data_IF_473936450035
#
_entry.id   IF_473936450035
#
_cell.length_a   1.000
_cell.length_b   1.000
_cell.length_c   1.000
_cell.angle_alpha   90.00
_cell.angle_beta   90.00
_cell.angle_gamma   90.00
#
_symmetry.space_group_name_H-M   'P 1'
#
loop_
_entity.id
_entity.type
_entity.pdbx_description
1 polymer ?
#
# COMPACT_ATOMS: atom_id res chain seq x y z
N UNK A 1 -7.76 11.94 12.75
CA UNK A 1 -7.01 12.65 13.96
C UNK A 1 -6.72 11.52 14.90
N UNK A 2 -5.43 11.24 15.38
CA UNK A 2 -5.03 10.27 15.97
C UNK A 2 -3.71 10.80 17.15
N UNK A 3 -3.91 10.24 18.25
CA UNK A 3 -3.30 10.98 19.18
C UNK A 3 -1.60 9.56 19.42
N UNK A 4 -0.83 10.27 20.02
CA UNK A 4 0.73 9.84 19.76
C UNK A 4 0.47 8.54 20.83
N UNK A 5 0.76 7.29 19.89
CA UNK A 5 0.76 6.31 20.52
C UNK A 5 -0.74 5.07 20.47
N UNK A 6 -1.19 6.10 19.41
CA UNK A 6 -2.70 5.42 19.36
C UNK A 6 -2.48 4.67 18.01
N UNK A 7 -2.60 3.52 18.00
CA UNK A 7 -2.36 2.49 17.11
C UNK A 7 -3.52 2.99 15.51
N UNK A 8 -2.81 3.25 14.22
CA UNK A 8 -3.38 4.01 13.08
C UNK A 8 -3.56 2.77 12.56
N UNK A 9 -4.66 2.39 12.38
CA UNK A 9 -4.81 0.84 11.22
C UNK A 9 -5.32 1.42 10.08
N UNK A 10 -4.71 1.32 9.15
CA UNK A 10 -5.19 1.05 7.44
C UNK A 10 -4.98 -0.03 6.74
N UNK A 11 -5.97 -0.41 5.86
CA UNK A 11 -6.14 -1.70 5.36
C UNK A 11 -6.80 -1.15 3.98
N UNK A 12 -6.51 -1.85 2.69
CA UNK A 12 -6.59 -1.85 1.64
C UNK A 12 -8.02 -2.91 1.11
N UNK A 13 -8.98 -2.66 0.27
CA UNK A 13 -10.29 -4.22 0.22
C UNK A 13 -9.93 -3.75 -1.31
N UNK A 14 -9.90 -5.18 -2.31
CA UNK A 14 -9.97 -4.95 -3.67
C UNK A 14 -11.07 -6.23 -3.94
N UNK A 15 -12.39 -5.35 -4.42
CA UNK A 15 -13.77 -6.59 -4.77
C UNK A 15 -14.04 -6.40 -6.20
N UNK A 16 -13.84 -7.89 -6.48
CA UNK A 16 -14.65 -8.67 -7.77
C UNK A 16 -15.62 -8.15 -7.79
N UNK A 17 -16.38 -7.63 -8.76
CA UNK A 17 -17.81 -7.26 -9.09
C UNK A 17 -17.46 -7.60 -10.76
N UNK A 18 -18.23 -8.99 -10.77
CA UNK A 18 -18.22 -9.58 -12.27
C UNK A 18 -19.21 -10.37 -12.74
N UNK A 19 -19.90 -10.65 -13.69
CA UNK A 19 -20.92 -11.80 -14.14
C UNK A 19 -20.24 -13.37 -13.32
N UNK A 20 -18.96 -13.14 -13.53
CA UNK A 20 -18.57 -14.70 -13.13
C UNK A 20 -18.21 -14.79 -11.52
N UNK A 21 -18.54 -16.23 -10.99
CA UNK A 21 -18.17 -16.12 -9.45
C UNK A 21 -16.72 -15.73 -8.99
N UNK A 22 -16.11 -16.02 -9.90
CA UNK A 22 -14.29 -15.74 -9.55
C UNK A 22 -13.82 -15.28 -10.57
N UNK A 23 -12.39 -14.50 -10.42
CA UNK A 23 -11.35 -14.04 -11.28
C UNK A 23 -10.18 -14.81 -10.99
N UNK A 24 -9.39 -14.70 -11.71
CA UNK A 24 -7.61 -14.59 -11.43
C UNK A 24 -6.82 -13.30 -11.62
N UNK A 25 -6.36 -12.48 -10.74
CA UNK A 25 -5.58 -11.92 -10.75
C UNK A 25 -4.31 -12.29 -10.80
N UNK A 26 -3.15 -11.30 -11.32
CA UNK A 26 -1.46 -11.47 -11.03
C UNK A 26 -0.85 -10.56 -10.75
N UNK A 27 0.01 -10.29 -10.06
CA UNK A 27 -0.03 -9.27 -9.36
C UNK A 27 1.89 -9.68 -8.38
N UNK A 28 2.50 -8.36 -8.13
CA UNK A 28 3.58 -8.74 -7.39
C UNK A 28 3.52 -9.48 -6.37
N UNK A 29 4.54 -9.19 -5.28
CA UNK A 29 4.44 -9.93 -3.66
C UNK A 29 3.04 -9.61 -3.29
N UNK A 30 2.38 -8.48 -3.55
CA UNK A 30 0.44 -7.93 -3.29
C UNK A 30 0.20 -7.12 -4.15
N UNK A 31 -1.13 -7.05 -4.57
CA UNK A 31 -1.36 -5.96 -5.73
C UNK A 31 -1.45 -5.05 -4.86
N UNK A 32 -1.33 -4.48 -3.43
CA UNK A 32 -1.27 -3.64 -2.82
C UNK A 32 -0.10 -3.02 -2.48
N UNK A 33 -0.74 -1.64 -2.51
CA UNK A 33 0.89 -0.51 -2.86
C UNK A 33 0.87 0.49 -1.78
N UNK A 34 1.53 0.99 -0.84
CA UNK A 34 1.28 1.41 0.56
C UNK A 34 2.34 2.73 0.97
N UNK A 35 2.76 3.78 -0.64
CA UNK A 35 3.64 4.65 -0.15
C UNK A 35 3.05 5.81 0.55
N UNK A 36 3.92 6.73 1.30
CA UNK A 36 3.42 8.21 1.78
C UNK A 36 4.22 8.88 2.17
N UNK A 37 3.71 10.15 2.43
CA UNK A 37 4.82 10.84 2.37
C UNK A 37 4.32 11.75 3.67
N UNK A 38 5.03 11.72 4.97
CA UNK A 38 5.06 12.77 6.21
C UNK A 38 5.02 14.09 5.29
N UNK A 39 4.36 15.23 5.44
CA UNK A 39 4.10 16.11 5.18
C UNK A 39 4.64 17.34 6.24
N UNK A 40 5.06 17.11 7.38
CA UNK A 40 5.30 18.13 8.12
C UNK A 40 6.69 18.07 8.14
N UNK A 41 7.55 17.33 7.91
CA UNK A 41 9.04 17.34 7.40
C UNK A 41 9.49 17.62 6.50
N UNK A 42 8.08 16.66 5.26
CA UNK A 42 8.28 16.57 3.73
C UNK A 42 9.00 15.03 3.25
N UNK A 43 9.06 13.80 4.36
CA UNK A 43 9.65 13.18 3.99
C UNK A 43 9.11 11.92 3.30
N UNK A 44 9.50 11.65 2.19
CA UNK A 44 8.90 10.04 1.63
C UNK A 44 8.86 8.90 1.98
N UNK A 45 7.95 8.23 2.49
CA UNK A 45 8.03 7.04 3.14
C UNK A 45 7.81 5.86 2.10
N UNK A 46 9.35 5.08 1.43
CA UNK A 46 8.74 4.33 0.37
C UNK A 46 8.48 2.93 1.09
N UNK A 47 7.47 2.54 0.10
CA UNK A 47 6.89 0.73 0.24
C UNK A 47 7.96 -0.38 -0.40
N UNK A 48 8.85 -0.73 0.36
CA UNK A 48 9.42 -1.66 -0.91
C UNK A 48 8.73 -2.66 -1.08
N UNK A 49 8.41 -2.99 -2.37
CA UNK A 49 7.98 -5.00 -2.51
C UNK A 49 8.71 -5.25 -3.68
N UNK A 50 9.01 -6.78 -3.14
CA UNK A 50 9.35 -7.88 -3.99
C UNK A 50 8.16 -8.03 -5.12
N UNK A 51 8.91 -8.36 -6.56
CA UNK A 51 8.09 -8.31 -7.92
C UNK A 51 8.62 -9.76 -8.54
N UNK A 52 7.96 -10.87 -7.04
CA UNK A 52 7.70 -12.08 -8.11
C UNK A 52 6.21 -11.85 -8.69
N UNK A 53 6.22 -13.21 -9.80
CA UNK A 53 4.58 -12.79 -10.35
C UNK A 53 3.39 -14.10 -9.45
N UNK A 54 2.84 -13.84 -8.86
CA UNK A 54 2.36 -13.77 -8.06
C UNK A 54 0.72 -14.67 -8.85
N UNK A 55 -0.13 -15.18 -8.06
CA UNK A 55 -1.62 -15.04 -8.66
C UNK A 55 -2.73 -14.94 -7.29
N UNK A 56 -3.48 -14.72 -7.89
CA UNK A 56 -5.06 -14.76 -6.58
C UNK A 56 -6.03 -14.52 -7.56
N UNK A 57 -6.61 -15.90 -6.89
CA UNK A 57 -8.28 -15.78 -7.11
C UNK A 57 -9.09 -14.70 -6.17
N UNK A 58 -10.22 -13.78 -6.75
CA UNK A 58 -10.72 -13.24 -6.60
C UNK A 58 -12.40 -13.76 -6.54
N UNK A 59 -12.88 -13.52 -5.54
CA UNK A 59 -14.57 -14.36 -5.56
C UNK A 59 -15.42 -12.98 -5.38
N UNK A 60 -16.56 -13.30 -6.21
CA UNK A 60 -17.39 -12.06 -6.03
C UNK A 60 -18.35 -12.06 -4.82
N UNK A 61 -18.27 -11.31 -3.99
CA UNK A 61 -18.74 -10.06 -2.75
C UNK A 61 -17.79 -10.99 -1.30
N UNK A 62 -17.05 -11.75 -2.13
CA UNK A 62 -15.62 -11.59 -1.21
C UNK A 62 -14.54 -10.70 -1.37
N UNK A 63 -14.47 -9.67 -0.23
CA UNK A 63 -12.85 -9.09 -0.82
C UNK A 63 -11.77 -9.30 -0.28
N UNK A 64 -10.57 -9.23 -1.45
CA UNK A 64 -9.61 -9.44 -0.79
C UNK A 64 -9.08 -7.90 -0.02
N UNK A 65 -8.58 -8.58 0.95
CA UNK A 65 -8.08 -7.38 2.20
C UNK A 65 -6.91 -7.38 2.92
N UNK A 66 -6.14 -6.59 2.48
CA UNK A 66 -4.55 -6.61 3.19
C UNK A 66 -4.49 -4.87 4.11
N UNK A 67 -3.59 -5.50 5.26
CA UNK A 67 -3.32 -4.33 6.49
C UNK A 67 -2.21 -3.94 5.97
N UNK A 68 -2.32 -2.49 6.20
CA UNK A 68 -0.74 -2.10 5.85
C UNK A 68 0.00 -2.40 7.32
N UNK A 69 1.46 -3.17 6.64
CA UNK A 69 2.26 -2.71 7.67
C UNK A 69 3.49 -1.80 6.92
N UNK A 70 4.06 -1.45 8.24
CA UNK A 70 5.65 -0.47 7.99
C UNK A 70 6.61 -0.93 7.35
N UNK A 71 6.83 -0.82 6.37
CA UNK A 71 8.03 -0.57 5.28
C UNK A 71 8.66 0.71 4.99
N UNK A 72 10.04 0.12 4.24
CA UNK A 72 10.83 1.34 4.01
C UNK A 72 12.09 0.78 4.44
N UNK A 73 13.15 1.97 4.19
CA UNK A 73 14.77 1.67 4.60
C UNK A 73 15.31 3.07 4.59
N UNK A 74 16.30 3.25 5.01
CA UNK A 74 17.23 4.33 4.30
C UNK A 74 19.08 3.44 4.39
N UNK A 75 19.51 4.46 3.65
CA UNK A 75 20.96 4.39 3.56
C UNK A 75 22.23 4.87 4.01
N UNK A 76 23.25 4.66 3.53
CA UNK A 76 24.62 5.70 3.72
C UNK A 76 24.51 7.11 3.25
N UNK A 77 23.66 7.26 2.32
CA UNK A 77 23.89 8.43 1.57
C UNK A 77 22.89 9.34 1.71
N UNK A 78 21.86 8.88 2.43
CA UNK A 78 20.98 9.88 2.71
C UNK A 78 21.30 10.61 3.56
N UNK A 79 20.46 11.87 3.87
CA UNK A 79 20.61 12.48 4.70
C UNK A 79 19.83 12.38 6.44
N UNK A 80 20.91 12.99 7.31
CA UNK A 80 20.60 12.69 8.80
C UNK A 80 19.89 12.42 8.83
N UNK A 81 18.38 13.58 8.67
CA UNK A 81 17.07 13.99 9.24
C UNK A 81 16.39 12.85 8.90
N UNK A 82 16.62 12.23 7.61
CA UNK A 82 15.85 11.30 7.23
C UNK A 82 16.18 9.70 7.55
N UNK A 83 17.62 9.95 7.73
CA UNK A 83 17.60 8.43 8.35
C UNK A 83 17.16 8.46 10.31
N UNK A 84 17.29 9.34 10.65
CA UNK A 84 16.67 9.24 12.10
C UNK A 84 15.12 9.61 12.37
N UNK A 85 14.30 10.28 11.34
CA UNK A 85 12.74 10.26 11.02
C UNK A 85 12.77 8.47 10.74
N UNK A 86 13.26 7.76 9.64
CA UNK A 86 13.34 6.26 9.41
C UNK A 86 13.33 5.08 10.68
N UNK A 87 14.79 5.68 11.17
CA UNK A 87 14.81 4.73 12.29
C UNK A 87 13.50 4.85 13.33
N UNK A 88 12.96 5.93 13.67
CA UNK A 88 12.16 5.75 14.44
C UNK A 88 10.67 5.14 14.40
N UNK A 89 10.55 5.54 12.93
CA UNK A 89 9.51 5.44 12.28
C UNK A 89 9.09 3.72 12.02
N UNK A 90 10.37 2.85 11.72
CA UNK A 90 10.60 1.69 11.80
C UNK A 90 10.54 0.95 13.11
N UNK A 91 10.32 1.78 14.05
CA UNK A 91 10.59 0.49 15.25
C UNK A 91 9.43 1.00 16.33
N UNK A 92 8.95 2.89 16.38
CA UNK A 92 8.19 2.76 16.56
C UNK A 92 6.44 3.10 16.09
N UNK A 93 5.40 3.66 16.75
CA UNK A 93 4.10 3.85 16.43
C UNK A 93 4.47 5.11 15.07
N UNK A 94 3.30 5.38 14.70
CA UNK A 94 3.49 6.40 13.67
C UNK A 94 3.82 7.68 14.66
N UNK A 95 4.71 8.54 14.19
CA UNK A 95 5.55 9.45 14.92
C UNK A 95 4.51 10.98 14.62
N UNK A 96 3.97 11.62 15.72
CA UNK A 96 3.72 12.78 15.14
C UNK A 96 3.77 13.86 14.04
N UNK A 97 2.77 13.88 13.34
CA UNK A 97 2.75 14.38 11.52
C UNK A 97 1.73 14.18 10.66
N UNK A 98 1.77 14.98 9.60
CA UNK A 98 1.05 14.85 8.63
C UNK A 98 1.37 13.68 7.70
N UNK A 99 0.18 12.77 7.40
CA UNK A 99 0.59 11.65 6.27
C UNK A 99 -0.36 11.67 5.14
N UNK A 100 0.25 11.72 4.09
CA UNK A 100 -0.58 11.31 3.28
C UNK A 100 -0.02 9.84 2.38
N UNK A 101 -0.71 8.91 2.22
CA UNK A 101 -0.61 7.68 1.98
C UNK A 101 -1.44 7.84 0.25
N UNK A 102 -1.24 7.44 -0.72
CA UNK A 102 -1.54 7.39 -2.18
C UNK A 102 -1.16 5.23 -1.73
N UNK A 103 -2.75 4.93 -1.98
CA UNK A 103 -2.64 3.67 -2.32
C UNK A 103 -3.00 3.10 -3.66
N UNK A 104 -2.36 2.22 -3.78
CA UNK A 104 -2.82 1.58 -5.26
C UNK A 104 -3.00 0.12 -5.31
N UNK A 105 -3.82 -0.44 -5.82
CA UNK A 105 -3.70 -1.53 -6.44
C UNK A 105 -3.23 -1.81 -7.85
N UNK A 106 -2.37 -2.89 -8.30
CA UNK A 106 -1.66 -3.18 -9.72
C UNK A 106 -1.54 -4.19 -9.40
N UNK A 107 -2.43 -4.62 -10.52
CA UNK A 107 -2.26 -6.23 -11.38
C UNK A 107 -2.88 -5.99 -12.50
N UNK A 108 -2.51 -7.64 -13.11
CA UNK A 108 -3.66 -7.79 -14.43
C UNK A 108 -4.22 -9.11 -13.95
N UNK A 109 -5.20 -9.34 -15.44
CA UNK A 109 -5.92 -10.72 -15.46
C UNK A 109 -5.60 -11.00 -16.89
N UNK A 110 -5.24 -11.96 -17.08
CA UNK A 110 -5.30 -13.05 -18.46
C UNK A 110 -7.00 -13.33 -18.70
N UNK A 111 -7.22 -12.86 -20.25
CA UNK A 111 -8.55 -12.69 -20.43
C UNK A 111 -8.31 -13.29 -22.13
N UNK A 112 -8.83 -14.63 -22.77
CA UNK A 112 -8.98 -14.80 -24.29
C UNK A 112 -9.91 -14.29 -24.90
N UNK A 113 -9.26 -14.06 -25.80
CA UNK A 113 -10.02 -12.88 -27.03
C UNK A 113 -9.20 -14.28 -28.30
N UNK A 114 -10.59 -14.28 -29.01
CA UNK A 114 -10.14 -15.18 -30.53
C UNK A 114 -9.38 -15.89 -30.60
N UNK A 115 -9.01 -17.10 -29.23
CA UNK A 115 -8.21 -17.68 -28.95
C UNK A 115 -6.52 -17.56 -28.84
N UNK A 116 -6.75 -15.81 -28.90
CA UNK A 116 -5.11 -15.22 -27.91
C UNK A 116 -5.29 -15.33 -26.72
N UNK A 117 -4.38 -15.11 -25.97
CA UNK A 117 -4.70 -14.72 -24.28
C UNK A 117 -4.22 -13.27 -24.62
N UNK A 118 -5.06 -12.21 -23.95
CA UNK A 118 -4.83 -11.15 -23.76
C UNK A 118 -4.42 -10.90 -22.26
N UNK A 119 -3.67 -9.69 -21.78
CA UNK A 119 -3.37 -9.20 -20.65
C UNK A 119 -3.77 -7.42 -20.63
N UNK A 120 -4.57 -7.94 -19.76
CA UNK A 120 -5.49 -6.41 -19.21
C UNK A 120 -5.05 -5.93 -17.86
N UNK A 121 -3.88 -4.77 -18.02
CA UNK A 121 -3.39 -4.56 -16.88
C UNK A 121 -4.27 -3.06 -16.31
N UNK A 122 -4.62 -3.12 -14.99
CA UNK A 122 -5.36 -2.89 -14.02
C UNK A 122 -4.67 -2.04 -13.12
N UNK A 123 -4.68 -0.77 -12.82
CA UNK A 123 -4.24 0.30 -11.49
C UNK A 123 -4.93 1.14 -11.01
N UNK A 124 -5.80 0.88 -10.13
CA UNK A 124 -6.41 1.63 -8.84
C UNK A 124 -5.82 2.50 -7.65
N UNK A 125 -6.47 3.89 -7.95
CA UNK A 125 -5.71 4.61 -7.02
C UNK A 125 -6.36 4.99 -6.23
N UNK A 126 -6.00 4.92 -4.67
CA UNK A 126 -7.24 5.48 -3.58
C UNK A 126 -6.10 6.45 -2.94
N UNK A 127 -6.72 7.51 -2.20
CA UNK A 127 -5.61 8.45 -1.57
C UNK A 127 -6.31 8.30 -0.11
N UNK A 128 -5.98 8.53 1.25
CA UNK A 128 -6.08 8.47 2.37
C UNK A 128 -5.04 9.76 2.57
N UNK A 129 -5.65 10.77 4.10
CA UNK A 129 -4.42 11.27 4.49
C UNK A 129 -4.99 11.46 6.45
N UNK A 130 -3.96 11.76 7.48
CA UNK A 130 -4.29 11.28 8.69
C UNK A 130 -3.09 12.09 9.30
N UNK A 131 -3.64 12.93 10.78
CA UNK A 131 -2.95 13.65 11.25
C UNK A 131 -2.56 12.75 12.74
N UNK A 132 -1.59 12.45 13.35
CA UNK A 132 -1.09 12.26 14.71
C UNK A 132 -0.73 13.38 15.49
N UNK A 133 -0.97 13.72 16.41
CA UNK A 133 -1.16 14.69 17.42
C UNK A 133 -0.27 14.30 18.37
N UNK A 134 1.45 14.89 18.48
CA UNK A 134 2.24 15.09 19.52
C UNK A 134 1.40 15.06 20.94
N UNK A 135 1.90 14.27 22.20
CA UNK A 135 0.75 15.11 23.09
C UNK A 135 1.96 16.64 23.55
N UNK A 136 0.89 17.33 23.82
CA UNK A 136 0.98 18.83 24.40
C UNK A 136 1.71 18.84 26.01
#
# INVERSE_FOLDING_TARGET
MYAEGEQVKIYAELEYVGDQDEITIYHAASPFYFPMTEKTRNIEIPFPMEEPLLQTTLKNGEPLKEEYKRAGGYGSQDEKEYVEFMKKFLNEEFLPGYYVMNGYADFFVETENEGEKVKEDYRIKAQIDFIVSGIE
#
